data_IF_163100311979
#
_entry.id   IF_163100311979
#
_cell.length_a   1.000
_cell.length_b   1.000
_cell.length_c   1.000
_cell.angle_alpha   90.00
_cell.angle_beta   90.00
_cell.angle_gamma   90.00
#
_symmetry.space_group_name_H-M   'P 1'
#
loop_
_entity.id
_entity.type
_entity.pdbx_description
1 polymer ?
#
# COMPACT_ATOMS: atom_id res chain seq x y z
N UNK A 1 2.28 16.00 -5.39
CA UNK A 1 2.74 15.00 -6.05
C UNK A 1 2.19 13.71 -5.78
N UNK A 2 1.81 12.86 -6.12
CA UNK A 2 0.99 11.44 -5.88
C UNK A 2 1.76 10.57 -5.06
N UNK A 3 3.47 10.77 -5.53
CA UNK A 3 4.31 10.12 -5.03
C UNK A 3 4.26 10.71 -3.27
N UNK A 4 4.01 11.70 -3.16
CA UNK A 4 3.96 12.19 -1.50
C UNK A 4 2.84 11.54 -1.09
N UNK A 5 1.49 11.72 -1.25
CA UNK A 5 0.36 10.68 -0.76
C UNK A 5 0.81 9.26 -0.70
N UNK A 6 1.22 8.65 -1.63
CA UNK A 6 1.68 7.37 -1.09
C UNK A 6 2.33 7.20 0.06
N UNK A 7 3.63 8.05 0.23
CA UNK A 7 4.82 8.11 1.38
C UNK A 7 3.84 8.71 2.15
N UNK A 8 2.94 9.28 2.39
CA UNK A 8 2.04 9.80 3.49
C UNK A 8 0.98 8.24 3.88
N UNK A 9 0.40 7.57 2.57
CA UNK A 9 -0.31 6.68 2.81
C UNK A 9 0.45 5.57 3.72
N UNK A 10 1.69 4.94 3.37
CA UNK A 10 2.86 4.07 3.95
C UNK A 10 2.63 4.46 5.41
N UNK A 11 3.63 6.03 5.89
CA UNK A 11 3.73 6.42 7.06
C UNK A 11 2.61 5.96 7.87
N UNK A 12 1.05 6.72 7.73
CA UNK A 12 -0.27 6.12 8.40
C UNK A 12 -0.43 4.87 9.06
N UNK A 13 -0.15 3.99 7.61
CA UNK A 13 -0.01 2.56 7.95
C UNK A 13 0.56 2.20 9.04
N UNK A 14 2.23 2.39 8.88
CA UNK A 14 3.21 1.86 10.15
C UNK A 14 2.73 2.84 11.01
N UNK A 15 2.19 4.11 11.07
CA UNK A 15 1.96 4.28 12.18
C UNK A 15 1.20 3.51 13.35
N UNK A 16 -0.23 3.15 13.14
CA UNK A 16 -1.43 2.89 12.76
C UNK A 16 -1.74 1.34 12.77
N UNK A 17 -0.28 0.09 12.77
CA UNK A 17 -0.13 -0.66 12.41
C UNK A 17 -1.25 -1.98 13.45
N UNK A 18 -0.97 -1.12 14.36
CA UNK A 18 -1.83 -1.82 16.37
C UNK A 18 -3.39 -1.97 15.52
N UNK A 19 -3.84 -0.91 14.77
CA UNK A 19 -5.19 -0.54 14.53
C UNK A 19 -5.75 -0.83 13.12
N UNK A 20 -5.33 -2.59 12.70
CA UNK A 20 -5.77 -2.99 11.59
C UNK A 20 -7.33 -2.63 10.78
N UNK A 21 -8.03 -2.78 11.73
CA UNK A 21 -9.74 -3.01 10.79
C UNK A 21 -10.12 -1.36 10.64
N UNK A 22 -9.48 -0.19 11.16
CA UNK A 22 -9.33 1.34 10.75
C UNK A 22 -8.89 1.52 9.37
N UNK A 23 -7.33 0.81 9.56
CA UNK A 23 -6.61 0.91 8.36
C UNK A 23 -7.63 0.10 6.85
N UNK A 24 -7.86 -0.94 7.59
CA UNK A 24 -8.75 -1.69 6.04
C UNK A 24 -9.47 -0.30 5.26
N UNK A 25 -10.42 -0.24 6.30
CA UNK A 25 -11.35 0.68 5.75
C UNK A 25 -11.04 1.98 5.12
N UNK A 26 -9.40 2.89 5.63
CA UNK A 26 -9.04 3.33 5.14
C UNK A 26 -8.39 3.23 3.60
N UNK A 27 -7.50 2.19 3.14
CA UNK A 27 -6.73 1.78 1.97
C UNK A 27 -8.58 1.27 1.22
N UNK A 28 -9.29 0.89 2.02
CA UNK A 28 -10.49 0.66 0.80
C UNK A 28 -10.97 2.60 0.33
N UNK A 29 -11.27 3.12 0.74
CA UNK A 29 -11.69 4.34 0.94
C UNK A 29 -10.80 4.79 -0.41
N UNK A 30 -9.27 4.79 -0.41
CA UNK A 30 -8.61 5.19 -1.38
C UNK A 30 -8.87 4.88 -2.27
N UNK A 31 -8.98 3.05 -2.53
CA UNK A 31 -9.57 2.51 -3.76
C UNK A 31 -10.88 2.82 -4.22
N UNK A 32 -11.53 2.89 -3.64
CA UNK A 32 -13.03 3.70 -4.19
C UNK A 32 -12.74 4.88 -4.56
N UNK A 33 -12.22 5.86 -3.78
CA UNK A 33 -11.82 7.23 -4.91
C UNK A 33 -11.01 6.85 -6.26
N UNK A 34 -9.88 5.86 -6.61
CA UNK A 34 -9.13 6.00 -7.68
C UNK A 34 -10.11 5.29 -8.83
N UNK A 35 -11.82 5.07 -8.63
CA UNK A 35 -12.73 4.28 -9.49
C UNK A 35 -13.24 5.67 -10.24
N UNK A 36 -12.80 7.06 -10.05
CA UNK A 36 -13.16 8.12 -10.47
C UNK A 36 -11.91 8.22 -12.08
N UNK A 37 -10.57 7.84 -11.67
CA UNK A 37 -9.67 7.78 -12.89
C UNK A 37 -9.94 6.68 -13.61
N UNK A 38 -10.55 5.85 -13.68
CA UNK A 38 -10.92 4.48 -14.37
C UNK A 38 -10.89 5.03 -16.11
N UNK A 39 -11.70 6.24 -15.87
CA UNK A 39 -12.40 6.85 -17.47
C UNK A 39 -11.19 7.41 -17.75
N UNK A 40 -10.14 7.50 -17.41
CA UNK A 40 -8.57 8.52 -17.57
C UNK A 40 -7.42 6.98 -18.25
N UNK A 41 -8.50 5.64 -18.07
CA UNK A 41 -7.49 4.72 -18.37
C UNK A 41 -6.59 4.30 -17.01
N UNK A 42 -6.92 4.80 -15.90
CA UNK A 42 -6.73 4.40 -14.93
C UNK A 42 -6.42 2.74 -14.52
N UNK A 43 -6.02 1.70 -14.14
CA UNK A 43 -5.96 0.36 -14.24
C UNK A 43 -5.34 -0.05 -12.67
N UNK A 44 -5.48 -1.02 -11.85
CA UNK A 44 -5.61 -1.63 -10.61
C UNK A 44 -3.74 -2.35 -11.23
N UNK A 45 -3.85 -2.59 -11.84
CA UNK A 45 -2.52 -3.28 -12.00
C UNK A 45 -1.31 -2.28 -12.16
N UNK A 46 -1.47 -0.67 -12.17
CA UNK A 46 -0.25 -0.17 -11.88
C UNK A 46 0.07 0.07 -10.42
N UNK A 47 -0.83 -0.77 -9.05
CA UNK A 47 -0.49 -0.89 -8.31
C UNK A 47 0.52 -1.87 -8.09
N UNK A 48 0.30 -2.83 -9.06
CA UNK A 48 1.25 -4.11 -8.65
C UNK A 48 2.80 -3.94 -9.11
N UNK A 49 2.60 -2.98 -9.88
CA UNK A 49 4.31 -2.56 -10.62
C UNK A 49 4.91 -1.34 -9.91
N UNK A 50 4.09 -0.92 -8.88
CA UNK A 50 4.37 0.16 -7.92
C UNK A 50 4.92 -0.79 -6.54
N UNK A 51 4.57 -2.18 -6.64
CA UNK A 51 4.85 -2.80 -5.25
C UNK A 51 5.97 -3.21 -5.80
N UNK A 52 6.48 -3.59 -7.20
CA UNK A 52 7.51 -4.41 -7.50
C UNK A 52 8.82 -3.72 -7.23
N UNK A 53 8.40 -2.42 -7.68
CA UNK A 53 9.51 -0.99 -7.90
C UNK A 53 9.88 -0.74 -6.37
N UNK A 54 8.43 -0.78 -5.50
CA UNK A 54 9.06 -0.65 -3.96
C UNK A 54 10.02 -1.85 -3.04
N UNK A 55 9.74 -3.22 -3.85
CA UNK A 55 10.32 -4.40 -3.43
C UNK A 55 11.79 -4.37 -3.68
N UNK A 56 11.92 -3.89 -5.05
CA UNK A 56 13.25 -3.23 -5.45
C UNK A 56 13.99 -2.40 -4.67
N UNK A 57 13.57 -1.42 -4.32
CA UNK A 57 14.27 0.18 -3.51
C UNK A 57 13.64 -0.23 -2.19
N UNK A 58 13.75 -1.26 -1.41
CA UNK A 58 13.58 -1.15 -0.08
C UNK A 58 14.56 -2.44 0.14
N UNK A 59 14.68 -3.31 -0.91
CA UNK A 59 16.01 -4.36 -1.21
C UNK A 59 17.56 -3.56 -0.76
N UNK A 60 17.48 -2.69 -2.27
CA UNK A 60 18.69 -1.77 -1.92
C UNK A 60 18.30 -1.22 -0.99
N UNK A 61 17.48 -0.45 -0.44
CA UNK A 61 18.15 0.64 1.23
C UNK A 61 18.38 -0.88 2.08
N UNK A 62 17.77 -1.43 2.36
CA UNK A 62 18.05 -2.81 3.35
C UNK A 62 19.19 -3.11 3.34
N UNK A 63 19.98 -3.78 2.27
CA UNK A 63 21.29 -3.99 1.90
C UNK A 63 22.00 -3.02 2.42
N UNK A 64 21.82 -1.14 2.42
CA UNK A 64 23.06 -0.72 2.24
C UNK A 64 22.51 0.35 3.91
N UNK A 65 22.13 0.08 4.47
CA UNK A 65 21.78 0.33 6.10
C UNK A 65 22.33 -0.14 7.07
N UNK A 66 23.70 0.85 7.41
CA UNK A 66 24.60 0.77 8.58
C UNK A 66 23.40 0.14 9.60
N UNK A 67 22.72 0.09 10.05
CA UNK A 67 21.43 0.71 11.28
C UNK A 67 21.35 -0.98 11.93
N UNK A 68 21.13 -1.40 10.33
CA UNK A 68 20.61 -2.88 10.81
C UNK A 68 22.10 -3.79 10.03
N UNK A 69 23.01 -3.89 11.13
CA UNK A 69 24.58 -4.84 10.74
C UNK A 69 24.29 -5.85 10.87
N UNK A 70 23.39 -7.00 10.91
CA UNK A 70 23.16 -8.17 10.83
C UNK A 70 22.51 -8.32 9.63
N UNK A 71 22.46 -9.34 9.19
CA UNK A 71 22.05 -10.36 7.77
C UNK A 71 20.21 -10.87 7.99
N UNK A 72 19.83 -11.17 9.05
CA UNK A 72 18.88 -11.32 9.22
C UNK A 72 18.11 -10.66 9.66
N UNK A 73 18.58 -9.58 10.19
CA UNK A 73 17.01 -8.12 10.72
C UNK A 73 17.17 -7.62 9.31
N UNK A 74 18.01 -7.67 8.54
CA UNK A 74 17.80 -7.03 7.10
C UNK A 74 16.55 -7.94 6.35
N UNK A 75 17.21 -9.18 6.14
CA UNK A 75 15.57 -10.16 5.92
C UNK A 75 14.39 -10.17 6.33
N UNK A 76 14.60 -9.57 7.34
CA UNK A 76 13.22 -9.55 8.24
C UNK A 76 12.72 -8.04 8.00
N UNK A 77 13.67 -7.44 7.66
CA UNK A 77 12.93 -6.19 7.83
C UNK A 77 12.29 -5.96 6.11
N UNK A 78 12.72 -6.73 5.30
CA UNK A 78 12.46 -6.83 3.82
C UNK A 78 11.22 -7.39 3.56
N UNK A 79 11.13 -8.75 4.35
CA UNK A 79 9.83 -9.35 4.57
C UNK A 79 8.79 -8.56 5.25
N UNK A 80 8.84 -7.56 6.02
CA UNK A 80 7.60 -6.65 7.10
C UNK A 80 7.42 -5.25 5.96
N UNK A 81 8.52 -5.40 5.33
CA UNK A 81 7.90 -3.68 4.37
C UNK A 81 6.94 -4.35 3.13
N UNK A 82 7.60 -6.03 2.41
CA UNK A 82 6.74 -6.50 1.38
C UNK A 82 5.05 -6.21 1.95
N UNK A 83 5.08 -6.88 3.49
CA UNK A 83 3.64 -7.54 3.77
C UNK A 83 2.82 -6.04 3.87
N UNK A 84 3.58 -5.07 4.17
CA UNK A 84 3.04 -3.58 4.65
C UNK A 84 2.62 -2.80 2.78
N UNK A 85 3.50 -3.21 1.93
CA UNK A 85 3.27 -3.01 0.80
C UNK A 85 2.03 -3.82 0.30
N UNK A 86 1.89 -5.12 0.40
CA UNK A 86 0.79 -5.97 -0.15
C UNK A 86 -0.18 -5.93 0.73
N UNK A 87 -0.28 -5.36 2.05
CA UNK A 87 -1.59 -5.00 2.79
C UNK A 87 -2.01 -3.96 1.98
N UNK A 88 -1.10 -2.61 1.85
CA UNK A 88 -2.08 -1.28 1.14
C UNK A 88 -2.47 -1.61 -0.44
N UNK A 89 -1.81 -2.25 -0.58
CA UNK A 89 -2.45 -2.58 -2.13
C UNK A 89 -3.62 -3.72 -2.40
N UNK A 90 -3.49 -4.21 -1.39
CA UNK A 90 -4.80 -5.64 -1.15
C UNK A 90 -6.24 -4.40 -1.57
N UNK A 91 -5.69 -3.99 -0.11
CA UNK A 91 -7.29 -3.38 0.29
C UNK A 91 -7.92 -2.35 -0.61
N UNK A 92 -6.62 -1.76 -1.05
CA UNK A 92 -6.63 -0.43 -2.36
C UNK A 92 -7.48 -1.03 -3.69
N UNK A 93 -6.83 -2.54 -3.75
CA UNK A 93 -7.12 -2.94 -4.79
C UNK A 93 -9.28 -3.57 -4.44
N UNK A 94 -9.26 -4.33 -3.49
CA UNK A 94 -10.64 -4.58 -3.11
C UNK A 94 -11.86 -3.32 -3.20
N UNK A 95 -11.13 -2.00 -2.77
CA UNK A 95 -11.91 -0.59 -2.68
C UNK A 95 -12.09 -0.34 -4.17
N UNK A 96 -11.65 -0.57 -4.72
CA UNK A 96 -11.61 -0.14 -6.48
C UNK A 96 -12.19 -1.18 -7.29
N UNK A 97 -12.08 -2.36 -6.45
CA UNK A 97 -13.10 -3.26 -7.55
C UNK A 97 -14.17 -3.39 -7.17
N UNK A 98 -14.55 -3.21 -6.03
CA UNK A 98 -16.09 -2.89 -5.16
C UNK A 98 -16.98 -1.44 -6.12
N UNK A 99 -15.87 -0.71 -5.93
CA UNK A 99 -16.73 0.73 -6.66
C UNK A 99 -16.79 0.81 -7.92
N UNK A 100 -16.07 -0.09 -8.88
CA UNK A 100 -16.12 -0.38 -10.05
C UNK A 100 -17.73 -0.74 -10.15
N UNK A 101 -18.02 -1.77 -9.25
CA UNK A 101 -19.75 -2.61 -8.94
C UNK A 101 -20.58 -1.21 -8.60
N UNK A 102 -20.06 -0.12 -8.05
CA UNK A 102 -21.51 0.57 -7.65
C UNK A 102 -21.61 -0.04 -6.03
N UNK A 103 -20.29 -0.84 -5.32
CA UNK A 103 -20.14 -1.65 -3.85
C UNK A 103 -19.61 -0.76 -2.48
N UNK A 104 -19.98 -0.26 -1.54
CA UNK A 104 -18.75 0.24 -1.03
C UNK A 104 -19.41 -0.30 0.54
N UNK A 105 -18.39 -1.21 1.24
CA UNK A 105 -18.33 -1.70 2.12
C UNK A 105 -18.42 -1.25 4.08
N UNK A 106 -17.96 -0.01 3.36
CA UNK A 106 -17.65 1.21 4.47
C UNK A 106 -18.64 2.32 4.45
N UNK A 107 -19.81 2.04 4.20
CA UNK A 107 -20.92 3.12 3.51
C UNK A 107 -20.90 4.45 5.36
N UNK A 108 -20.40 5.72 4.84
CA UNK A 108 -20.51 6.56 6.16
C UNK A 108 -19.11 6.46 7.11
N UNK A 109 -18.25 6.18 6.59
CA UNK A 109 -16.95 6.09 6.92
C UNK A 109 -16.01 7.26 6.37
#
# INVERSE_FOLDING_TARGET
SQALRFVQTIAHVVKNVYHTESLEAFLYDIGQRHVQYASRGFKPIYWDLFTDAMQVALTNRMTTLPELPNKEDRERAIVIWRDIALFIITHMKEGYNDGIKGINRFPGL
#
